data_IF_394968610924
#
_entry.id   IF_394968610924
#
_cell.length_a   1.000
_cell.length_b   1.000
_cell.length_c   1.000
_cell.angle_alpha   90.00
_cell.angle_beta   90.00
_cell.angle_gamma   90.00
#
_symmetry.space_group_name_H-M   'P 1'
#
loop_
_entity.id
_entity.type
_entity.pdbx_description
1 polymer ?
#
# COMPACT_ATOMS: atom_id res chain seq x y z
N UNK A 1 -24.70 -8.99 10.37
CA UNK A 1 -23.30 -8.27 11.59
C UNK A 1 -22.93 -6.98 10.74
N UNK A 2 -24.07 -6.47 11.05
CA UNK A 2 -23.72 -4.52 11.12
C UNK A 2 -22.23 -4.33 12.01
N UNK A 3 -20.90 -3.79 10.87
CA UNK A 3 -19.90 -3.65 11.54
C UNK A 3 -19.45 -1.96 12.18
N UNK A 4 -20.17 -1.60 13.22
CA UNK A 4 -20.36 -0.37 13.55
C UNK A 4 -18.98 0.17 13.85
N UNK A 5 -18.93 1.64 12.87
CA UNK A 5 -17.95 2.75 13.16
C UNK A 5 -16.79 2.09 12.89
N UNK A 6 -16.23 2.69 11.72
CA UNK A 6 -14.36 2.97 11.96
C UNK A 6 -13.91 3.56 12.86
N UNK A 7 -13.66 3.22 13.82
CA UNK A 7 -13.01 3.96 15.30
C UNK A 7 -12.59 5.73 14.62
N UNK A 8 -13.21 6.84 15.10
CA UNK A 8 -12.90 8.11 14.25
C UNK A 8 -11.27 8.45 14.69
N UNK A 9 -10.56 8.58 13.12
CA UNK A 9 -9.28 8.67 12.95
C UNK A 9 -8.73 9.59 13.37
N UNK A 10 -8.07 9.27 14.66
CA UNK A 10 -7.23 10.47 15.12
C UNK A 10 -6.48 11.71 13.86
N UNK A 11 -6.56 12.53 13.89
CA UNK A 11 -6.21 13.78 12.59
C UNK A 11 -4.62 13.36 12.93
N UNK A 12 -4.22 12.54 11.29
CA UNK A 12 -2.62 12.47 11.39
C UNK A 12 -1.85 13.74 11.49
N UNK A 13 -0.58 13.42 12.07
CA UNK A 13 -0.01 14.72 12.66
C UNK A 13 0.53 15.20 11.10
N UNK A 14 0.14 16.73 10.45
CA UNK A 14 0.45 17.89 9.68
C UNK A 14 1.78 17.50 9.63
N UNK A 15 2.73 16.48 8.86
CA UNK A 15 4.11 16.37 8.56
C UNK A 15 3.74 17.34 7.06
N UNK A 16 4.68 18.36 6.69
CA UNK A 16 5.04 18.89 5.18
C UNK A 16 5.44 17.99 4.39
N UNK A 17 5.30 16.66 3.95
CA UNK A 17 5.44 15.73 3.61
C UNK A 17 4.76 14.81 3.03
N UNK A 18 4.34 14.25 2.17
CA UNK A 18 3.44 12.80 1.84
C UNK A 18 3.28 11.72 3.13
N UNK A 19 2.58 11.84 3.47
CA UNK A 19 1.71 10.98 4.79
C UNK A 19 2.65 10.85 5.65
N UNK A 20 1.86 10.70 7.02
CA UNK A 20 2.33 10.32 8.57
C UNK A 20 3.64 9.13 8.68
N UNK A 21 4.08 9.43 8.77
CA UNK A 21 5.36 8.43 9.69
C UNK A 21 6.06 6.61 8.84
N UNK A 22 5.75 7.11 8.11
CA UNK A 22 5.86 5.96 7.48
C UNK A 22 7.28 5.97 7.39
N UNK A 23 8.15 5.43 8.47
CA UNK A 23 9.64 5.43 8.81
C UNK A 23 10.30 4.91 9.64
N UNK A 24 10.12 4.69 11.27
CA UNK A 24 10.55 4.49 12.58
C UNK A 24 10.10 3.67 13.20
N UNK A 25 8.91 2.94 13.34
CA UNK A 25 8.08 2.48 14.50
C UNK A 25 7.11 1.25 14.05
N UNK A 26 6.60 0.91 12.60
CA UNK A 26 6.13 0.21 12.03
C UNK A 26 6.79 -1.21 11.48
N UNK A 27 5.63 -2.43 11.87
CA UNK A 27 6.22 -3.67 11.46
C UNK A 27 6.36 -3.65 10.42
N UNK A 28 7.60 -4.09 9.10
CA UNK A 28 7.37 -5.17 8.11
C UNK A 28 6.39 -6.56 8.06
N UNK A 29 5.73 -6.56 7.32
CA UNK A 29 5.35 -7.80 6.93
C UNK A 29 5.48 -8.25 5.86
N UNK A 30 4.84 -9.67 5.00
CA UNK A 30 4.91 -9.53 3.54
C UNK A 30 3.67 -9.46 3.04
N UNK A 31 3.46 -9.37 1.68
CA UNK A 31 2.24 -9.06 1.29
C UNK A 31 1.52 -10.97 0.95
N UNK A 32 2.17 -11.60 1.19
CA UNK A 32 1.19 -12.90 1.25
C UNK A 32 1.18 -13.35 2.77
N UNK A 33 1.73 -12.51 4.02
CA UNK A 33 1.18 -12.16 5.14
C UNK A 33 -0.49 -11.80 5.71
N UNK A 34 -0.88 -10.54 4.58
CA UNK A 34 -2.16 -10.28 4.65
C UNK A 34 -2.71 -10.37 3.17
N UNK A 35 -2.16 -11.53 2.73
CA UNK A 35 -2.94 -11.89 1.43
C UNK A 35 -4.85 -12.47 1.58
N UNK A 36 -5.76 -12.07 0.76
CA UNK A 36 -7.03 -12.96 1.63
C UNK A 36 -7.48 -12.10 2.75
N UNK A 37 -7.01 -10.84 3.26
CA UNK A 37 -7.04 -10.35 4.59
C UNK A 37 -7.66 -9.23 4.47
N UNK A 38 -8.90 -9.02 5.47
CA UNK A 38 -9.64 -7.48 5.31
C UNK A 38 -8.63 -6.67 5.86
N UNK A 39 -8.05 -5.46 5.12
CA UNK A 39 -6.83 -4.59 5.84
C UNK A 39 -8.14 -2.68 5.54
N UNK A 40 -7.23 -2.23 6.29
CA UNK A 40 -7.21 -0.74 5.84
C UNK A 40 -5.87 -0.28 5.58
N UNK A 41 -6.13 0.04 4.21
CA UNK A 41 -4.39 0.84 3.26
C UNK A 41 -5.01 2.27 4.30
N UNK A 42 -4.15 2.50 5.23
CA UNK A 42 -3.76 3.97 5.77
C UNK A 42 -3.25 5.13 5.03
N UNK A 43 -2.32 4.95 4.26
CA UNK A 43 -1.30 5.02 3.44
C UNK A 43 -0.61 4.81 2.44
N UNK A 44 0.73 5.33 2.18
CA UNK A 44 1.17 5.01 0.56
C UNK A 44 2.54 5.79 0.53
N UNK A 45 3.92 5.36 0.33
CA UNK A 45 4.92 6.08 -0.14
C UNK A 45 5.59 5.58 -1.61
N UNK A 46 5.83 6.25 -2.41
CA UNK A 46 6.86 5.55 -3.30
C UNK A 46 8.24 6.15 -3.30
N UNK A 47 8.93 4.81 -3.08
CA UNK A 47 10.41 5.10 -2.62
C UNK A 47 11.29 4.74 -4.11
N UNK A 48 12.01 5.48 -4.57
CA UNK A 48 13.19 4.68 -5.53
C UNK A 48 13.77 3.58 -4.99
N UNK A 49 14.00 3.00 -5.94
CA UNK A 49 14.76 1.46 -5.50
C UNK A 49 16.06 1.59 -5.99
N UNK A 50 16.79 2.00 -4.92
CA UNK A 50 18.25 1.81 -5.16
C UNK A 50 18.77 0.51 -5.33
N UNK A 51 18.42 -0.33 -5.53
CA UNK A 51 18.90 -1.69 -5.85
C UNK A 51 19.24 -2.11 -7.09
N UNK A 52 18.31 -1.01 -8.40
CA UNK A 52 18.40 -1.80 -9.64
C UNK A 52 19.73 -0.30 -10.08
N UNK A 53 21.11 -0.61 -9.97
CA UNK A 53 21.80 -0.23 -10.96
C UNK A 53 21.00 -0.70 -12.44
N UNK A 54 20.31 -0.39 -13.07
CA UNK A 54 20.07 -0.83 -14.60
C UNK A 54 20.10 0.83 -15.37
N UNK A 55 21.69 0.48 -16.01
CA UNK A 55 21.92 1.54 -16.72
C UNK A 55 20.67 2.12 -17.81
N UNK A 56 19.76 1.19 -18.21
CA UNK A 56 18.90 1.73 -19.25
C UNK A 56 18.43 3.02 -19.03
N UNK A 57 19.16 4.09 -20.24
CA UNK A 57 18.99 5.65 -20.02
C UNK A 57 17.38 5.91 -20.70
N UNK A 58 16.36 5.38 -20.63
CA UNK A 58 15.23 5.07 -21.01
C UNK A 58 14.12 4.71 -20.17
N UNK A 59 14.32 4.15 -18.54
CA UNK A 59 13.86 3.53 -17.57
C UNK A 59 14.42 4.26 -16.37
N UNK A 60 13.31 4.96 -15.63
CA UNK A 60 13.74 5.53 -14.00
C UNK A 60 13.66 4.80 -13.34
N UNK A 61 14.76 4.72 -12.19
CA UNK A 61 14.89 3.99 -11.21
C UNK A 61 13.49 3.31 -10.93
N UNK A 62 13.71 1.76 -11.06
CA UNK A 62 12.57 1.15 -10.66
C UNK A 62 11.76 1.59 -9.18
N UNK A 63 10.39 1.93 -9.22
CA UNK A 63 9.82 2.49 -8.17
C UNK A 63 9.02 1.29 -7.23
N UNK A 64 9.55 1.58 -5.94
CA UNK A 64 8.93 0.76 -5.19
C UNK A 64 7.81 1.16 -4.34
N UNK A 65 6.78 0.52 -3.98
CA UNK A 65 6.01 1.43 -3.10
C UNK A 65 5.55 0.59 -2.13
N UNK A 66 5.96 1.32 -0.94
CA UNK A 66 5.40 0.75 0.47
C UNK A 66 4.24 1.23 0.45
N UNK A 67 3.77 0.45 1.41
CA UNK A 67 2.01 0.12 1.47
C UNK A 67 1.80 0.18 3.13
N UNK A 68 1.35 0.99 3.54
CA UNK A 68 0.59 1.24 5.15
C UNK A 68 -0.64 0.60 4.93
N UNK A 69 -0.63 -0.58 6.15
CA UNK A 69 -2.08 -0.91 6.15
C UNK A 69 -2.65 -1.29 8.02
N UNK A 70 -3.32 -1.46 8.32
CA UNK A 70 -3.66 -1.57 9.06
C UNK A 70 -5.18 -2.69 9.35
N UNK A 71 -5.08 -3.93 9.90
CA UNK A 71 -5.36 -4.62 10.36
C UNK A 71 -7.05 -4.31 10.83
N UNK A 72 -7.55 -5.63 11.17
CA UNK A 72 -8.64 -4.98 12.18
C UNK A 72 -8.99 -5.35 13.74
N UNK A 73 -7.63 -6.08 13.71
CA UNK A 73 -7.24 -5.72 15.17
C UNK A 73 -6.95 -4.05 15.63
N UNK A 74 -6.45 -3.48 14.70
CA UNK A 74 -6.10 -2.14 14.72
C UNK A 74 -4.20 -2.22 14.66
N UNK A 75 -3.93 -2.96 14.55
CA UNK A 75 -2.56 -3.25 14.17
C UNK A 75 -1.86 -2.65 13.09
N UNK A 76 -0.86 -1.55 13.20
CA UNK A 76 -0.05 -1.18 12.28
C UNK A 76 0.76 -1.68 11.22
N UNK A 77 1.10 -1.95 10.07
CA UNK A 77 2.29 -2.87 9.28
C UNK A 77 2.34 -2.14 8.05
N UNK A 78 3.60 -2.16 7.37
CA UNK A 78 3.57 -1.79 6.18
C UNK A 78 3.87 -3.31 5.10
N UNK A 79 3.74 -2.88 4.14
CA UNK A 79 4.49 -4.12 3.02
C UNK A 79 5.26 -3.32 1.93
N UNK A 80 6.35 -3.84 1.41
CA UNK A 80 6.75 -3.20 -0.24
C UNK A 80 6.42 -3.89 -0.97
N UNK A 81 5.87 -3.41 -2.19
CA UNK A 81 5.67 -3.75 -3.31
C UNK A 81 5.84 -3.69 -4.60
N UNK A 82 6.40 -4.18 -5.61
CA UNK A 82 6.62 -2.92 -7.38
C UNK A 82 5.75 -3.20 -8.28
N UNK A 83 4.34 -3.80 -7.46
CA UNK A 83 3.45 -3.40 -8.56
C UNK A 83 2.90 -2.05 -9.19
N UNK A 84 3.19 -2.31 -10.26
CA UNK A 84 2.43 -1.05 -11.46
C UNK A 84 0.79 -1.19 -11.23
N UNK A 85 0.16 -2.03 -11.06
CA UNK A 85 -1.58 -2.50 -10.92
C UNK A 85 -1.94 -1.82 -9.15
N UNK A 86 -1.10 -2.18 -8.62
CA UNK A 86 -1.39 -1.84 -6.70
C UNK A 86 -0.71 -0.31 -6.97
N UNK A 87 0.40 0.48 -7.43
CA UNK A 87 0.37 1.59 -7.35
C UNK A 87 -0.39 2.39 -8.20
N UNK A 88 -0.79 2.13 -9.13
CA UNK A 88 -1.90 2.77 -10.07
C UNK A 88 -3.79 2.98 -9.29
N UNK A 89 -3.90 1.99 -8.31
CA UNK A 89 -5.25 1.62 -7.49
C UNK A 89 -5.24 2.89 -6.36
N UNK A 90 -3.76 3.02 -6.06
CA UNK A 90 -3.20 3.75 -4.70
C UNK A 90 -3.45 4.76 -5.06
N UNK A 91 -3.11 5.66 -6.45
CA UNK A 91 -2.64 6.50 -7.23
C UNK A 91 -4.16 7.53 -7.34
N UNK A 92 -4.82 6.46 -8.36
CA UNK A 92 -6.36 6.82 -8.18
C UNK A 92 -7.62 7.12 -7.05
N UNK A 93 -6.99 5.87 -5.93
CA UNK A 93 -7.81 6.33 -4.98
C UNK A 93 -7.55 7.54 -3.91
N UNK A 94 -5.88 7.89 -3.76
CA UNK A 94 -5.40 9.13 -3.69
C UNK A 94 -5.75 10.30 -4.04
N UNK A 95 -6.08 10.30 -5.29
CA UNK A 95 -6.31 11.79 -6.05
C UNK A 95 -7.83 11.72 -5.98
N UNK A 96 -8.70 11.02 -5.28
CA UNK A 96 -10.22 11.33 -5.09
C UNK A 96 -10.35 11.54 -3.60
N UNK A 97 -9.13 11.32 -3.04
CA UNK A 97 -9.03 11.71 -1.23
C UNK A 97 -9.87 10.35 -0.50
N UNK A 98 -9.40 9.26 -1.14
CA UNK A 98 -10.27 7.92 -0.64
C UNK A 98 -9.25 7.08 0.45
N UNK A 99 -8.46 7.81 1.04
CA UNK A 99 -7.21 7.12 1.58
C UNK A 99 -8.11 8.06 3.06
N UNK A 100 -7.74 7.05 4.14
CA UNK A 100 -7.85 5.59 4.10
C UNK A 100 -9.25 5.14 3.63
N UNK A 101 -8.53 3.64 3.07
CA UNK A 101 -10.18 2.67 2.83
C UNK A 101 -9.90 1.22 3.24
N UNK A 102 -10.83 0.54 3.36
CA UNK A 102 -10.66 -0.85 3.38
C UNK A 102 -11.01 -1.57 2.00
N UNK A 103 -9.94 -2.67 2.14
CA UNK A 103 -9.91 -3.36 0.94
C UNK A 103 -9.36 -4.51 1.20
N UNK A 104 -9.37 -5.80 0.62
CA UNK A 104 -8.54 -7.02 0.68
C UNK A 104 -7.66 -7.08 -0.34
N UNK A 105 -6.38 -7.49 -0.34
CA UNK A 105 -5.82 -8.03 -0.85
C UNK A 105 -5.45 -9.09 -1.47
N UNK A 106 -5.70 -9.49 -2.62
CA UNK A 106 -5.76 -10.72 -3.27
C UNK A 106 -4.76 -10.95 -4.51
N UNK A 107 -4.78 -12.46 -5.17
CA UNK A 107 -3.57 -12.82 -6.21
C UNK A 107 -4.89 -12.93 -7.33
N UNK A 108 -4.60 -12.30 -8.22
CA UNK A 108 -5.24 -11.95 -9.81
C UNK A 108 -4.53 -13.13 -10.78
N UNK A 109 -5.20 -13.34 -11.60
CA UNK A 109 -4.39 -14.15 -12.39
C UNK A 109 -4.49 -12.70 -14.17
N UNK A 110 -3.04 -12.39 -14.11
CA UNK A 110 -2.94 -11.58 -15.78
C UNK A 110 -3.77 -12.36 -17.06
N UNK A 111 -4.26 -12.15 -18.45
CA UNK A 111 -4.15 -12.40 -19.17
C UNK A 111 -2.97 -13.62 -20.18
N UNK A 112 -1.68 -13.06 -19.16
CA UNK A 112 -0.26 -13.98 -19.62
C UNK A 112 -0.15 -15.02 -18.77
N UNK A 113 -1.15 -15.71 -17.57
CA UNK A 113 -0.98 -16.50 -16.33
C UNK A 113 -0.09 -16.26 -15.76
N UNK A 114 0.64 -14.66 -15.29
CA UNK A 114 1.12 -14.63 -14.59
C UNK A 114 0.28 -13.77 -13.55
N UNK A 115 0.10 -14.57 -11.61
CA UNK A 115 -0.04 -14.04 -10.86
C UNK A 115 0.07 -12.61 -10.54
N UNK A 116 -0.58 -12.05 -10.29
CA UNK A 116 -0.31 -10.07 -9.48
C UNK A 116 -1.11 -9.95 -8.33
N UNK A 117 -0.70 -9.15 -7.58
CA UNK A 117 -1.31 -8.70 -5.99
C UNK A 117 -2.50 -7.54 -6.88
N UNK A 118 -3.04 -7.50 -6.24
CA UNK A 118 -4.89 -6.68 -6.69
C UNK A 118 -5.62 -6.07 -5.33
N UNK A 119 -6.44 -4.65 -5.32
CA UNK A 119 -6.85 -4.44 -4.24
C UNK A 119 -8.15 -4.74 -4.89
N UNK A 120 -9.44 -5.76 -3.96
CA UNK A 120 -10.28 -5.60 -4.44
C UNK A 120 -11.54 -5.27 -3.38
#
# INVERSE_FOLDING_TARGET
PEFDAIPEYAPLPKSGGRGPGIGEELDKCKAVDILDKDIAVVGFMVIPNKFKDDPTPNSGPPEVTMIEVMDAQGDHFYFVHGSSVLMAQLEERHGNDQIPFRTRLTKAMSKNDREYYTFV
#
